data_IF_889617563208
#
_entry.id   IF_889617563208
#
_cell.length_a   1.000
_cell.length_b   1.000
_cell.length_c   1.000
_cell.angle_alpha   90.00
_cell.angle_beta   90.00
_cell.angle_gamma   90.00
#
_symmetry.space_group_name_H-M   'P 1'
#
loop_
_entity.id
_entity.type
_entity.pdbx_description
1 polymer ?
#
# COMPACT_ATOMS: atom_id res chain seq x y z
N UNK A 1 -16.28 -6.16 -19.58
CA UNK A 1 -16.37 -7.35 -18.49
C UNK A 1 -15.62 -7.21 -17.50
N UNK A 2 -17.14 -6.79 -16.32
CA UNK A 2 -17.16 -6.38 -15.01
C UNK A 2 -16.14 -6.87 -14.13
N UNK A 3 -15.23 -6.55 -13.80
CA UNK A 3 -14.09 -7.37 -12.46
C UNK A 3 -14.18 -6.57 -11.25
N UNK A 4 -15.26 -7.31 -10.98
CA UNK A 4 -15.71 -6.90 -9.49
C UNK A 4 -14.30 -5.93 -8.34
N UNK A 5 -14.51 -4.48 -7.97
CA UNK A 5 -13.92 -4.09 -6.97
C UNK A 5 -13.45 -5.06 -6.23
N UNK A 6 -12.21 -5.80 -5.95
CA UNK A 6 -12.26 -6.58 -5.25
C UNK A 6 -11.71 -5.77 -3.83
N UNK A 7 -12.12 -5.30 -2.96
CA UNK A 7 -11.63 -5.00 -1.62
C UNK A 7 -11.06 -5.99 -0.67
N UNK A 8 -9.80 -6.32 -0.42
CA UNK A 8 -9.14 -6.77 0.52
C UNK A 8 -8.65 -6.29 1.61
N UNK A 9 -9.40 -7.39 3.18
CA UNK A 9 -8.79 -7.10 4.25
C UNK A 9 -7.41 -7.84 4.58
N UNK A 10 -6.35 -6.35 5.49
CA UNK A 10 -4.86 -7.30 5.67
C UNK A 10 -5.28 -7.07 7.25
N UNK A 11 -4.73 -8.25 8.04
CA UNK A 11 -3.75 -7.74 9.66
C UNK A 11 -2.83 -7.02 9.65
N UNK A 12 -2.58 -6.39 10.25
CA UNK A 12 -0.89 -5.92 9.87
C UNK A 12 -0.59 -5.74 11.61
N UNK A 13 0.28 -6.64 12.22
CA UNK A 13 0.49 -6.57 13.41
C UNK A 13 1.60 -5.27 14.06
N UNK A 14 1.74 -5.30 15.08
CA UNK A 14 2.87 -4.01 15.63
C UNK A 14 3.79 -4.15 15.44
N UNK A 15 4.98 -3.25 14.76
CA UNK A 15 6.62 -3.21 14.90
C UNK A 15 6.46 -4.18 13.53
N UNK A 16 5.88 -4.87 12.69
CA UNK A 16 6.36 -5.95 11.93
C UNK A 16 6.09 -5.09 9.88
N UNK A 17 7.15 -5.52 9.72
CA UNK A 17 6.79 -5.23 8.15
C UNK A 17 5.70 -6.39 7.38
N UNK A 18 4.44 -5.42 6.69
CA UNK A 18 3.58 -6.51 6.28
C UNK A 18 3.53 -6.02 4.65
N UNK A 19 3.57 -6.60 3.49
CA UNK A 19 3.20 -6.27 2.41
C UNK A 19 2.15 -5.60 1.86
N UNK A 20 1.68 -4.76 2.04
CA UNK A 20 -0.21 -4.20 1.24
C UNK A 20 0.19 -4.39 0.00
N UNK A 21 0.82 -4.23 -0.97
CA UNK A 21 0.87 -4.38 -2.26
C UNK A 21 1.96 -4.80 -3.10
N UNK A 22 2.34 -5.61 -3.77
CA UNK A 22 3.30 -5.67 -4.49
C UNK A 22 3.12 -6.45 -5.81
N UNK A 23 3.63 -5.88 -7.30
CA UNK A 23 3.87 -6.48 -8.76
C UNK A 23 5.00 -6.67 -9.32
N UNK A 24 5.25 -7.14 -10.33
CA UNK A 24 6.01 -7.25 -11.24
C UNK A 24 5.72 -7.36 -12.47
N UNK A 25 6.58 -6.76 -13.41
CA UNK A 25 6.52 -6.91 -14.82
C UNK A 25 4.94 -6.12 -15.38
N UNK A 26 3.91 -5.52 -14.54
CA UNK A 26 2.55 -4.98 -14.68
C UNK A 26 3.13 -3.62 -15.75
N UNK A 27 2.22 -3.57 -16.82
CA UNK A 27 2.32 -2.59 -17.12
C UNK A 27 1.61 -0.95 -17.47
N UNK A 28 0.74 -1.59 -16.64
CA UNK A 28 -0.39 -0.54 -16.87
C UNK A 28 -0.17 -0.12 -15.00
N UNK A 29 -1.17 1.77 -15.48
CA UNK A 29 -0.91 2.21 -13.69
C UNK A 29 -2.07 1.74 -13.11
N UNK A 30 -2.19 2.07 -11.81
CA UNK A 30 -3.40 1.74 -10.68
C UNK A 30 -2.96 2.52 -9.51
N UNK A 31 -4.46 2.73 -9.14
CA UNK A 31 -4.38 3.30 -8.06
C UNK A 31 -4.84 2.24 -6.57
N UNK A 32 -4.80 2.84 -5.55
CA UNK A 32 -5.49 1.58 -4.22
C UNK A 32 -5.89 2.95 -3.31
N UNK A 33 -6.77 2.78 -3.22
CA UNK A 33 -7.09 3.30 -1.25
C UNK A 33 -6.77 2.57 -0.59
N UNK A 34 -6.33 3.18 0.43
CA UNK A 34 -5.99 2.63 1.73
C UNK A 34 -6.67 3.08 3.41
N UNK A 35 -7.47 1.71 3.68
CA UNK A 35 -8.55 2.70 4.65
C UNK A 35 -7.84 1.85 5.51
N UNK A 36 -7.45 2.77 7.31
CA UNK A 36 -6.07 1.72 8.16
C UNK A 36 -7.00 1.92 9.45
N UNK A 37 -7.23 1.18 10.04
CA UNK A 37 -8.12 1.46 11.62
C UNK A 37 -7.57 0.68 12.54
N UNK A 38 -7.10 1.72 13.54
CA UNK A 38 -6.36 0.98 14.65
C UNK A 38 -7.07 0.60 16.05
N UNK A 39 -6.99 -0.30 16.40
CA UNK A 39 -8.30 -1.04 17.55
C UNK A 39 -8.43 0.54 18.62
N UNK A 40 -9.76 0.79 19.03
CA UNK A 40 -10.01 0.99 20.41
C UNK A 40 -10.30 2.86 19.71
N UNK A 41 -10.26 3.06 18.36
CA UNK A 41 -10.42 4.45 18.06
C UNK A 41 -9.63 4.99 17.88
N UNK A 42 -7.87 4.75 18.04
CA UNK A 42 -6.64 5.46 17.81
C UNK A 42 -6.51 5.89 16.71
N UNK A 43 -5.35 6.67 16.36
CA UNK A 43 -4.78 7.46 15.21
C UNK A 43 -4.25 6.44 15.17
N UNK A 44 -4.12 5.34 13.79
CA UNK A 44 -3.06 4.74 13.54
C UNK A 44 -1.66 5.60 12.98
N UNK A 45 -0.62 4.91 13.60
CA UNK A 45 0.86 5.73 13.34
C UNK A 45 1.71 4.31 12.84
N UNK A 46 3.15 4.91 12.91
CA UNK A 46 3.89 3.99 12.19
C UNK A 46 4.40 4.49 10.76
N UNK A 47 4.89 3.47 9.88
CA UNK A 47 5.35 4.11 8.86
C UNK A 47 5.16 3.36 7.15
N UNK A 48 4.41 4.10 6.37
CA UNK A 48 4.50 3.53 4.98
C UNK A 48 5.41 3.41 3.81
N UNK A 49 5.96 2.33 3.15
CA UNK A 49 7.23 2.53 2.05
C UNK A 49 6.56 1.80 0.89
N UNK A 50 7.15 2.81 -0.02
CA UNK A 50 6.68 2.24 -1.36
C UNK A 50 8.17 2.10 -2.22
N UNK A 51 8.04 1.04 -2.52
CA UNK A 51 9.27 1.17 -3.49
C UNK A 51 8.94 0.50 -5.10
N UNK A 52 9.68 2.01 -5.75
CA UNK A 52 9.62 1.34 -6.77
C UNK A 52 10.72 1.04 -8.15
N UNK A 53 10.82 0.71 -9.45
CA UNK A 53 11.93 0.31 -10.09
C UNK A 53 11.91 0.77 -11.14
N UNK A 54 12.89 0.77 -12.25
CA UNK A 54 12.52 1.21 -13.83
C UNK A 54 13.30 0.03 -14.36
N UNK A 55 12.95 -0.94 -14.71
CA UNK A 55 13.68 -2.15 -15.18
C UNK A 55 14.60 -2.57 -13.68
N UNK A 56 16.01 -3.04 -14.13
CA UNK A 56 16.55 -3.79 -12.73
C UNK A 56 17.00 -2.45 -11.99
N UNK A 57 16.83 -1.43 -12.09
CA UNK A 57 17.03 -0.24 -11.66
C UNK A 57 16.66 0.04 -10.18
N UNK A 58 16.92 0.19 -8.99
CA UNK A 58 15.90 0.40 -8.09
C UNK A 58 16.10 2.58 -8.27
N UNK A 59 14.55 2.65 -8.12
CA UNK A 59 14.10 3.63 -7.83
C UNK A 59 14.04 4.55 -6.54
N UNK A 60 13.63 5.86 -6.31
CA UNK A 60 13.38 5.96 -5.36
C UNK A 60 12.24 5.14 -4.49
N UNK A 61 13.08 5.33 -2.89
CA UNK A 61 11.87 4.67 -1.87
C UNK A 61 11.24 5.69 -1.10
N UNK A 62 9.87 5.81 -1.26
CA UNK A 62 9.63 6.80 -0.24
C UNK A 62 8.85 6.32 1.01
N UNK A 63 9.19 6.64 1.72
CA UNK A 63 8.58 6.47 3.01
C UNK A 63 8.20 7.92 3.67
N UNK A 64 6.38 7.37 4.42
CA UNK A 64 6.00 8.75 4.91
C UNK A 64 5.08 7.96 6.11
N UNK A 65 4.67 9.04 6.90
CA UNK A 65 3.93 8.29 7.83
C UNK A 65 2.29 7.70 7.75
N UNK A 66 2.06 6.93 8.17
CA UNK A 66 0.83 6.01 8.65
C UNK A 66 -0.29 7.41 8.58
N UNK A 67 -1.30 7.21 7.79
CA UNK A 67 -2.64 8.16 7.77
C UNK A 67 -3.94 7.05 7.95
N UNK A 68 -4.77 7.60 8.59
CA UNK A 68 -6.26 6.86 8.18
C UNK A 68 -7.00 6.58 6.68
N UNK A 69 -6.29 7.14 6.20
CA UNK A 69 -6.84 6.88 4.52
C UNK A 69 -5.29 7.57 3.54
N UNK A 70 -5.02 6.43 3.10
CA UNK A 70 -3.73 6.99 2.13
C UNK A 70 -4.40 6.37 0.73
N UNK A 71 -4.18 7.51 -0.23
CA UNK A 71 -4.09 7.12 -1.55
C UNK A 71 -2.65 6.53 -2.25
N UNK A 72 -2.19 5.04 -2.38
CA UNK A 72 -0.86 4.87 -3.27
C UNK A 72 -1.28 5.11 -4.99
N UNK A 73 -1.06 5.71 -5.47
CA UNK A 73 -0.36 5.44 -7.08
C UNK A 73 0.81 4.65 -7.79
N UNK A 74 0.42 4.07 -8.88
CA UNK A 74 1.58 3.32 -10.02
C UNK A 74 1.55 3.88 -10.74
N UNK A 75 2.73 4.70 -11.64
CA UNK A 75 2.75 4.68 -12.67
C UNK A 75 2.78 3.89 -13.65
N UNK A 76 2.95 4.10 -14.97
CA UNK A 76 3.39 3.45 -16.05
C UNK A 76 4.79 2.50 -15.61
N UNK A 77 5.80 3.62 -15.06
CA UNK A 77 7.13 2.90 -15.78
C UNK A 77 8.00 2.26 -13.79
N UNK A 78 6.75 1.11 -13.75
CA UNK A 78 7.16 0.69 -12.23
C UNK A 78 7.54 -0.92 -12.36
N UNK A 79 8.58 -1.29 -13.28
CA UNK A 79 8.70 -2.93 -13.53
C UNK A 79 8.33 -3.64 -12.03
N UNK A 80 9.18 -3.26 -11.01
CA UNK A 80 8.68 -3.65 -9.84
C UNK A 80 7.94 -2.34 -9.02
N UNK A 81 7.09 -3.09 -8.09
CA UNK A 81 6.32 -2.11 -7.49
C UNK A 81 6.13 -2.38 -6.20
N UNK A 82 6.67 -2.16 -4.80
CA UNK A 82 5.88 -2.77 -3.85
C UNK A 82 5.49 -1.59 -2.61
N UNK A 83 4.46 -1.75 -2.07
CA UNK A 83 4.22 -1.07 -0.82
C UNK A 83 3.94 -1.82 0.55
N UNK A 84 4.78 -1.34 1.43
CA UNK A 84 4.97 -2.23 2.55
C UNK A 84 4.50 -1.29 3.89
N UNK A 85 3.58 -1.69 4.95
CA UNK A 85 3.46 -0.89 6.07
C UNK A 85 3.64 -1.11 7.53
N UNK A 86 4.43 -0.67 8.43
CA UNK A 86 4.68 -1.14 9.63
C UNK A 86 4.18 -0.13 10.94
N UNK A 87 3.23 -0.62 11.74
CA UNK A 87 2.65 0.23 12.09
C UNK A 87 3.38 -0.09 13.69
N UNK A 88 2.93 0.79 14.93
CA UNK A 88 3.13 1.29 16.12
C UNK A 88 2.44 0.45 16.66
N UNK A 89 0.96 0.27 16.47
CA UNK A 89 -0.16 -0.49 17.18
C UNK A 89 -0.56 -2.00 15.79
N UNK A 90 -1.41 -2.80 16.63
CA UNK A 90 -1.95 -3.57 15.64
C UNK A 90 -3.05 -3.05 14.99
N UNK A 91 -2.72 -2.58 13.33
CA UNK A 91 -4.10 -2.22 12.72
C UNK A 91 -4.56 -3.24 11.47
N UNK A 92 -5.92 -3.36 11.21
CA UNK A 92 -6.17 -3.33 10.25
C UNK A 92 -6.72 -2.72 9.16
N UNK A 93 -5.78 -3.00 7.57
CA UNK A 93 -6.05 -2.44 6.36
C UNK A 93 -6.70 -2.60 5.93
N UNK A 94 -7.74 -1.89 4.96
CA UNK A 94 -8.57 -2.28 3.91
C UNK A 94 -8.36 -1.38 2.40
N UNK A 95 -8.40 -2.38 1.57
CA UNK A 95 -7.58 -2.12 0.22
C UNK A 95 -8.53 -2.28 -0.87
N UNK A 96 -8.94 -1.09 -1.55
CA UNK A 96 -9.90 -0.91 -2.69
C UNK A 96 -9.05 -0.40 -3.61
N UNK A 97 -9.35 -1.02 -5.26
CA UNK A 97 -8.54 -0.40 -5.71
C UNK A 97 -9.64 0.45 -6.44
N UNK A 98 -8.76 2.00 -6.79
CA UNK A 98 -9.80 2.95 -7.84
C UNK A 98 -9.34 2.98 -9.39
N UNK A 99 -10.43 3.63 -10.03
CA UNK A 99 -9.78 3.94 -10.95
C UNK A 99 -8.75 4.69 -11.14
N UNK A 100 -8.12 4.77 -11.84
CA UNK A 100 -7.63 6.17 -12.40
C UNK A 100 -8.28 6.78 -12.97
#
# INVERSE_FOLDING_TARGET
MTGLFRKRRLKCPAGAWTTVYSSSFTGYPASWLLEITAPGGTLPAGRLVQKRSFWIFPGSVEEVPIQPEMRIVRHWINTFYSVKLRPEADVDVTIRREGL
#
